data_IF_424004826059
#
_entry.id   IF_424004826059
#
_cell.length_a   1.000
_cell.length_b   1.000
_cell.length_c   1.000
_cell.angle_alpha   90.00
_cell.angle_beta   90.00
_cell.angle_gamma   90.00
#
_symmetry.space_group_name_H-M   'P 1'
#
loop_
_entity.id
_entity.type
_entity.pdbx_description
1 polymer ?
#
# COMPACT_ATOMS: atom_id res chain seq x y z
N UNK A 1 0.57 -12.58 -9.55
CA UNK A 1 0.52 -11.21 -9.32
C UNK A 1 -0.08 -10.89 -8.49
N UNK A 2 1.13 -10.28 -7.06
CA UNK A 2 0.09 -9.83 -5.44
C UNK A 2 -0.21 -8.41 -5.79
N UNK A 3 -1.65 -7.57 -5.33
CA UNK A 3 -2.40 -6.23 -5.27
C UNK A 3 -2.81 -6.05 -4.40
N UNK A 4 -2.87 -5.43 -3.57
CA UNK A 4 -2.92 -4.02 -2.54
C UNK A 4 -4.21 -3.26 -2.90
N UNK A 5 -5.02 -3.70 -1.86
CA UNK A 5 -6.19 -2.52 -2.02
C UNK A 5 -5.80 -1.08 -1.38
N UNK A 6 -5.86 -0.42 -2.02
CA UNK A 6 -5.58 1.03 -1.57
C UNK A 6 -7.19 2.09 -1.79
N UNK A 7 -7.49 2.76 -0.89
CA UNK A 7 -8.56 3.65 -0.89
C UNK A 7 -8.41 4.48 -1.59
N UNK A 8 -8.66 5.11 -2.38
CA UNK A 8 -8.57 5.93 -3.49
C UNK A 8 -9.57 6.89 -3.19
N UNK A 9 -9.20 8.38 -3.07
CA UNK A 9 -10.31 9.67 -3.33
C UNK A 9 -10.41 10.25 -5.12
N UNK A 10 -11.33 9.85 -5.08
CA UNK A 10 -11.65 10.37 -6.42
C UNK A 10 -12.58 11.26 -6.78
N UNK A 11 -12.67 12.85 -7.41
CA UNK A 11 -13.13 14.04 -7.86
C UNK A 11 -14.83 13.40 -8.82
N UNK A 12 -16.08 13.18 -8.23
CA UNK A 12 -17.09 12.81 -8.74
C UNK A 12 -17.92 13.91 -8.96
N UNK A 13 -18.67 14.44 -9.94
CA UNK A 13 -19.23 15.20 -10.02
C UNK A 13 -20.78 14.72 -10.19
N UNK A 14 -21.18 14.76 -9.36
CA UNK A 14 -22.50 14.57 -8.41
C UNK A 14 -23.79 15.15 -8.70
N UNK A 15 -24.97 15.34 -9.55
CA UNK A 15 -25.56 16.15 -9.72
C UNK A 15 -27.15 15.86 -8.63
N UNK A 16 -27.29 17.03 -8.08
CA UNK A 16 -28.55 16.51 -7.24
C UNK A 16 -29.59 18.15 -7.46
N UNK A 17 -30.85 17.89 -7.47
CA UNK A 17 -31.85 18.49 -7.84
C UNK A 17 -31.67 20.03 -8.99
N UNK A 18 -30.64 19.24 -9.78
CA UNK A 18 -30.09 20.50 -11.16
C UNK A 18 -29.04 21.43 -11.20
N UNK A 19 -28.14 21.04 -9.67
CA UNK A 19 -26.78 21.70 -9.03
C UNK A 19 -25.76 20.46 -8.79
N UNK A 20 -24.96 20.76 -10.02
CA UNK A 20 -23.33 19.68 -9.94
C UNK A 20 -22.69 20.19 -9.15
N UNK A 21 -22.65 19.09 -8.28
CA UNK A 21 -21.91 19.31 -6.83
C UNK A 21 -20.09 18.24 -7.28
N UNK A 22 -18.90 18.84 -7.17
CA UNK A 22 -17.85 18.01 -6.80
C UNK A 22 -17.95 17.18 -5.84
N UNK A 23 -17.87 15.69 -5.81
CA UNK A 23 -18.46 15.66 -4.51
C UNK A 23 -16.63 14.49 -4.11
N UNK A 24 -15.98 14.61 -3.26
CA UNK A 24 -15.06 13.42 -3.22
C UNK A 24 -15.66 11.86 -2.82
N UNK A 25 -15.38 11.08 -3.85
CA UNK A 25 -15.56 9.40 -3.51
C UNK A 25 -14.97 8.83 -2.93
N UNK A 26 -14.87 7.79 -2.11
CA UNK A 26 -13.64 6.74 -2.12
C UNK A 26 -13.77 5.96 -3.23
N UNK A 27 -12.84 5.15 -3.36
CA UNK A 27 -13.03 3.73 -4.59
C UNK A 27 -12.17 2.90 -3.94
N UNK A 28 -12.59 1.38 -3.73
CA UNK A 28 -11.52 0.40 -3.60
C UNK A 28 -10.63 0.21 -4.98
N UNK A 29 -9.08 0.45 -5.16
CA UNK A 29 -8.65 0.20 -6.41
C UNK A 29 -7.79 -0.71 -5.78
N UNK A 30 -7.47 -2.13 -6.97
CA UNK A 30 -6.41 -2.96 -7.02
C UNK A 30 -5.22 -1.98 -7.47
N UNK A 31 -4.81 -2.04 -6.72
CA UNK A 31 -3.30 -1.68 -7.24
C UNK A 31 -2.02 -2.71 -7.29
N UNK A 32 -1.36 -2.73 -8.01
CA UNK A 32 -0.22 -4.11 -8.53
C UNK A 32 0.81 -3.66 -7.62
N UNK A 33 1.26 -4.30 -6.58
CA UNK A 33 2.40 -4.53 -5.89
C UNK A 33 3.40 -4.38 -7.31
N UNK A 34 4.46 -3.81 -6.87
CA UNK A 34 5.84 -3.78 -7.44
C UNK A 34 7.01 -5.24 -6.79
N UNK A 35 7.14 -6.19 -7.47
CA UNK A 35 7.99 -7.14 -7.22
C UNK A 35 9.28 -6.61 -6.37
N UNK A 36 9.58 -5.13 -6.79
CA UNK A 36 10.83 -4.68 -6.07
C UNK A 36 10.20 -4.21 -4.38
N UNK A 37 9.44 -4.33 -4.15
CA UNK A 37 8.50 -3.86 -2.52
C UNK A 37 8.67 -5.11 -1.91
N UNK A 38 8.35 -6.10 -2.02
CA UNK A 38 8.47 -7.17 -1.53
C UNK A 38 9.48 -7.97 -1.69
N UNK A 39 10.71 -7.74 -2.61
CA UNK A 39 11.97 -8.04 -2.24
C UNK A 39 12.68 -7.11 -1.24
N UNK A 40 12.17 -5.82 -1.12
CA UNK A 40 13.06 -5.20 -0.42
C UNK A 40 12.47 -5.13 1.28
N UNK A 41 11.20 -5.30 1.47
CA UNK A 41 10.54 -5.80 2.40
C UNK A 41 11.04 -6.97 3.33
N UNK A 42 11.40 -8.44 2.03
CA UNK A 42 12.30 -9.47 2.64
C UNK A 42 13.58 -9.30 2.87
N UNK A 43 14.55 -8.41 1.68
CA UNK A 43 15.90 -8.31 2.17
C UNK A 43 15.57 -7.53 3.78
N UNK A 44 15.08 -6.97 4.07
CA UNK A 44 15.22 -5.87 4.99
C UNK A 44 14.78 -6.97 6.54
N UNK A 45 13.90 -8.08 6.23
CA UNK A 45 13.67 -9.22 7.41
C UNK A 45 14.97 -10.07 7.31
N UNK A 46 15.41 -10.08 6.50
CA UNK A 46 16.68 -11.35 6.14
C UNK A 46 17.86 -10.38 6.95
N UNK A 47 18.01 -9.00 6.83
CA UNK A 47 19.21 -8.51 7.62
C UNK A 47 18.98 -8.22 8.95
N UNK A 48 17.47 -8.20 9.13
CA UNK A 48 17.46 -8.08 10.63
C UNK A 48 17.21 -9.54 11.34
N UNK A 49 16.82 -10.07 10.61
CA UNK A 49 17.37 -11.51 11.48
C UNK A 49 18.81 -12.08 11.53
N UNK A 50 19.87 -11.95 10.45
CA UNK A 50 20.65 -12.07 10.50
C UNK A 50 21.54 -11.01 12.01
N UNK A 51 21.13 -9.88 12.24
CA UNK A 51 21.64 -9.02 12.71
C UNK A 51 21.52 -9.23 14.22
N UNK A 52 19.88 -9.91 14.42
CA UNK A 52 19.77 -10.54 15.73
C UNK A 52 20.40 -12.27 15.67
N UNK A 53 20.70 -12.69 15.15
CA UNK A 53 21.08 -14.03 15.45
C UNK A 53 22.57 -13.54 15.65
N UNK A 54 23.28 -12.95 15.39
CA UNK A 54 24.72 -12.23 15.39
C UNK A 54 24.71 -11.64 16.92
N UNK A 55 23.84 -10.44 17.21
CA UNK A 55 23.58 -10.61 18.67
C UNK A 55 23.54 -11.68 19.98
N UNK A 56 22.78 -12.52 19.44
CA UNK A 56 22.85 -13.77 20.19
C UNK A 56 23.90 -14.65 20.51
N UNK A 57 24.63 -14.87 19.39
CA UNK A 57 25.56 -15.14 19.01
C UNK A 57 27.28 -14.85 19.88
N UNK A 58 27.28 -13.68 20.21
CA UNK A 58 28.06 -12.82 21.17
C UNK A 58 27.67 -12.49 22.34
N UNK A 59 26.84 -12.22 23.03
CA UNK A 59 26.57 -12.80 24.01
C UNK A 59 26.67 -14.01 24.81
#
# INVERSE_FOLDING_TARGET
MKFRIETEEYPDSHTVDGVTAQVTRTRRVAVPVLPRDVDALAVRAVVGLVLGLTLVSVT
#
